data_IF_477481506053
#
_entry.id   IF_477481506053
#
_cell.length_a   1.000
_cell.length_b   1.000
_cell.length_c   1.000
_cell.angle_alpha   90.00
_cell.angle_beta   90.00
_cell.angle_gamma   90.00
#
_symmetry.space_group_name_H-M   'P 1'
#
loop_
_entity.id
_entity.type
_entity.pdbx_description
1 polymer ?
#
# COMPACT_ATOMS: atom_id res chain seq x y z
N UNK A 1 -21.68 -42.89 -48.39
CA UNK A 1 -23.17 -42.69 -48.44
C UNK A 1 -22.58 -41.29 -48.77
N UNK A 2 -23.04 -40.34 -50.10
CA UNK A 2 -22.65 -38.95 -50.23
C UNK A 2 -24.01 -38.45 -49.47
N UNK A 3 -23.69 -38.10 -47.83
CA UNK A 3 -24.57 -36.48 -48.18
C UNK A 3 -24.59 -35.06 -48.44
N UNK A 4 -24.90 -34.49 -49.66
CA UNK A 4 -24.69 -33.40 -50.27
C UNK A 4 -25.20 -32.60 -48.95
N UNK A 5 -24.49 -31.78 -48.57
CA UNK A 5 -25.15 -30.44 -47.28
C UNK A 5 -25.48 -29.39 -48.48
N UNK A 6 -26.69 -29.20 -48.66
CA UNK A 6 -27.24 -28.46 -49.22
C UNK A 6 -26.67 -27.34 -48.05
N UNK A 7 -25.83 -26.10 -48.02
CA UNK A 7 -25.46 -25.35 -47.43
C UNK A 7 -26.70 -24.11 -47.61
N UNK A 8 -27.75 -24.71 -47.04
CA UNK A 8 -29.20 -23.11 -46.43
C UNK A 8 -28.21 -21.79 -46.33
N UNK A 9 -27.83 -21.43 -47.05
CA UNK A 9 -27.73 -19.93 -46.92
C UNK A 9 -28.74 -19.22 -46.50
N UNK A 10 -29.05 -19.13 -44.78
CA UNK A 10 -29.67 -18.18 -44.49
C UNK A 10 -29.10 -16.89 -44.49
N UNK A 11 -30.83 -16.38 -45.31
CA UNK A 11 -30.32 -14.58 -45.71
C UNK A 11 -29.68 -14.03 -44.69
N UNK A 12 -28.25 -13.78 -44.52
CA UNK A 12 -27.74 -13.09 -43.53
C UNK A 12 -28.18 -11.72 -43.29
N UNK A 13 -29.40 -11.27 -44.27
CA UNK A 13 -29.56 -9.84 -44.16
C UNK A 13 -30.43 -9.69 -43.17
N UNK A 14 -31.28 -10.59 -42.46
CA UNK A 14 -32.41 -10.44 -41.60
C UNK A 14 -32.20 -11.09 -39.96
N UNK A 15 -30.76 -11.20 -39.99
CA UNK A 15 -30.20 -11.50 -38.43
C UNK A 15 -29.53 -10.40 -38.16
N UNK A 16 -29.23 -10.21 -36.73
CA UNK A 16 -28.53 -9.06 -36.17
C UNK A 16 -27.99 -10.04 -34.67
N UNK A 17 -26.67 -9.65 -34.87
CA UNK A 17 -25.66 -9.83 -33.90
C UNK A 17 -25.75 -9.47 -32.51
N UNK A 18 -26.86 -10.29 -31.37
CA UNK A 18 -26.85 -9.96 -29.31
C UNK A 18 -25.59 -9.69 -29.07
N UNK A 19 -24.76 -11.09 -29.21
CA UNK A 19 -23.44 -11.37 -28.11
C UNK A 19 -22.16 -12.27 -28.64
N UNK A 20 -21.31 -12.34 -29.26
CA UNK A 20 -20.32 -13.09 -29.12
C UNK A 20 -20.08 -14.25 -27.60
N UNK A 21 -20.24 -15.60 -27.59
CA UNK A 21 -19.99 -16.13 -26.36
C UNK A 21 -18.92 -16.94 -26.47
N UNK A 22 -18.02 -17.17 -27.39
CA UNK A 22 -16.91 -17.92 -27.52
C UNK A 22 -16.19 -17.52 -28.76
N UNK A 23 -14.70 -17.11 -28.48
CA UNK A 23 -13.39 -17.00 -29.66
C UNK A 23 -12.24 -18.28 -28.80
N UNK A 24 -12.18 -18.99 -29.96
CA UNK A 24 -11.66 -19.96 -30.15
C UNK A 24 -10.13 -19.75 -31.22
N UNK A 25 -8.39 -19.49 -31.40
CA UNK A 25 -7.51 -19.30 -32.10
C UNK A 25 -7.36 -20.33 -32.72
N UNK A 26 -7.51 -20.29 -34.07
CA UNK A 26 -6.86 -22.12 -34.64
C UNK A 26 -5.71 -21.72 -35.65
N UNK A 27 -4.48 -21.73 -35.11
CA UNK A 27 -3.48 -22.00 -36.38
C UNK A 27 -3.93 -22.93 -37.42
N UNK A 28 -4.07 -22.53 -38.49
CA UNK A 28 -3.95 -23.33 -40.11
C UNK A 28 -2.99 -23.70 -40.02
N UNK A 29 -2.85 -25.52 -39.90
CA UNK A 29 -1.76 -26.14 -40.24
C UNK A 29 -1.82 -26.31 -42.00
N UNK A 30 -1.04 -25.23 -42.30
CA UNK A 30 -1.11 -24.69 -44.06
C UNK A 30 0.44 -25.02 -44.62
N UNK A 31 1.32 -25.82 -43.62
CA UNK A 31 2.45 -26.46 -44.16
C UNK A 31 2.12 -28.37 -44.54
N UNK A 32 1.53 -28.30 -45.84
CA UNK A 32 1.32 -29.60 -46.74
C UNK A 32 2.34 -29.16 -47.29
N UNK A 33 3.85 -28.89 -47.25
CA UNK A 33 4.92 -28.83 -47.89
C UNK A 33 5.47 -29.67 -47.19
N UNK A 34 5.56 -31.02 -48.18
CA UNK A 34 5.89 -32.21 -48.02
C UNK A 34 7.57 -32.30 -48.37
N UNK A 35 8.26 -32.25 -47.23
CA UNK A 35 9.54 -32.64 -47.38
C UNK A 35 10.37 -34.31 -47.45
N UNK A 36 10.84 -34.29 -48.33
CA UNK A 36 11.18 -35.92 -48.18
C UNK A 36 12.25 -36.38 -46.78
N UNK A 37 12.08 -37.30 -46.29
CA UNK A 37 12.91 -37.72 -45.36
C UNK A 37 14.13 -38.53 -45.91
N UNK A 38 15.14 -37.78 -46.13
CA UNK A 38 16.24 -38.95 -46.59
C UNK A 38 17.99 -38.33 -45.81
N UNK A 39 18.24 -39.63 -44.98
CA UNK A 39 19.60 -39.25 -44.13
C UNK A 39 19.45 -39.18 -43.11
N UNK A 40 19.47 -40.10 -41.97
CA UNK A 40 20.07 -41.03 -40.60
C UNK A 40 21.49 -40.25 -40.48
N UNK A 41 21.78 -39.38 -39.23
CA UNK A 41 23.27 -39.21 -38.79
C UNK A 41 23.33 -38.87 -37.56
N UNK A 42 23.78 -40.25 -36.70
CA UNK A 42 23.85 -39.66 -34.86
C UNK A 42 25.38 -38.37 -35.04
N UNK A 43 24.82 -37.77 -33.68
CA UNK A 43 25.95 -38.23 -32.20
C UNK A 43 25.96 -37.01 -31.66
N UNK A 44 26.24 -37.00 -30.15
CA UNK A 44 26.03 -36.24 -28.86
C UNK A 44 27.15 -35.27 -29.02
N UNK A 45 27.12 -34.10 -28.28
CA UNK A 45 27.82 -33.65 -26.80
C UNK A 45 27.75 -32.31 -26.76
N UNK A 46 27.46 -31.97 -25.70
CA UNK A 46 27.75 -30.41 -24.77
C UNK A 46 27.75 -29.22 -25.25
N UNK A 47 27.23 -28.34 -24.47
CA UNK A 47 27.99 -27.04 -24.00
C UNK A 47 28.07 -25.81 -24.28
N UNK A 48 27.85 -24.92 -23.57
CA UNK A 48 28.18 -23.41 -23.49
C UNK A 48 27.39 -22.29 -24.30
N UNK A 49 26.63 -21.73 -23.46
CA UNK A 49 26.60 -20.50 -23.10
C UNK A 49 26.74 -19.29 -24.35
N UNK A 50 25.55 -18.63 -24.61
CA UNK A 50 25.49 -17.59 -25.66
C UNK A 50 24.35 -16.23 -25.00
N UNK A 51 24.29 -15.40 -24.74
CA UNK A 51 23.66 -13.93 -24.61
C UNK A 51 23.68 -13.30 -26.24
N UNK A 52 22.02 -13.32 -25.69
CA UNK A 52 21.76 -12.57 -27.59
C UNK A 52 20.29 -12.03 -27.37
N UNK A 53 20.61 -10.26 -27.24
CA UNK A 53 19.28 -9.83 -27.04
C UNK A 53 19.10 -9.70 -28.68
N UNK A 54 17.72 -9.75 -28.95
CA UNK A 54 16.98 -9.64 -30.26
C UNK A 54 16.12 -9.73 -30.15
N UNK A 55 15.25 -7.90 -30.22
CA UNK A 55 14.19 -7.54 -30.59
C UNK A 55 13.69 -8.11 -32.07
N UNK A 56 13.33 -9.12 -31.86
CA UNK A 56 12.23 -9.27 -33.38
C UNK A 56 11.31 -9.50 -33.72
N UNK A 57 10.50 -8.25 -33.85
CA UNK A 57 8.98 -7.86 -33.78
C UNK A 57 9.31 -8.72 -35.99
N UNK A 58 9.49 -9.96 -35.67
CA UNK A 58 8.63 -10.65 -37.00
C UNK A 58 7.69 -11.37 -36.74
N UNK A 59 6.45 -10.38 -37.21
CA UNK A 59 5.35 -10.64 -37.46
C UNK A 59 5.35 -11.87 -38.45
N UNK A 60 5.65 -13.26 -37.83
CA UNK A 60 4.79 -14.85 -38.65
C UNK A 60 3.69 -14.66 -38.06
N UNK A 61 3.06 -13.73 -39.20
CA UNK A 61 1.41 -13.79 -39.49
C UNK A 61 1.41 -14.92 -39.95
N UNK A 62 1.68 -16.54 -39.26
CA UNK A 62 1.11 -17.78 -39.69
C UNK A 62 -0.68 -17.56 -39.91
N UNK A 63 -1.49 -18.23 -40.65
CA UNK A 63 -2.37 -17.97 -41.23
C UNK A 63 -3.64 -18.10 -40.15
N UNK A 64 -3.71 -17.29 -38.74
CA UNK A 64 -4.66 -17.99 -38.07
C UNK A 64 -5.92 -17.58 -38.22
N UNK A 65 -6.43 -18.21 -38.36
CA UNK A 65 -8.08 -18.36 -38.37
C UNK A 65 -8.91 -18.22 -36.76
N UNK A 66 -9.93 -17.45 -37.04
CA UNK A 66 -10.49 -17.35 -35.44
C UNK A 66 -12.05 -17.54 -35.76
N UNK A 67 -12.63 -18.55 -34.79
CA UNK A 67 -13.36 -19.36 -34.81
C UNK A 67 -14.57 -18.09 -33.70
N UNK A 68 -15.66 -17.93 -34.14
CA UNK A 68 -16.36 -17.18 -33.05
C UNK A 68 -17.82 -18.01 -32.95
N UNK A 69 -18.28 -17.89 -31.96
CA UNK A 69 -19.44 -18.47 -31.63
C UNK A 69 -20.56 -17.34 -30.96
N UNK A 70 -21.00 -17.02 -32.42
CA UNK A 70 -21.92 -15.83 -32.15
C UNK A 70 -23.57 -16.23 -32.37
N UNK A 71 -24.32 -15.12 -31.00
CA UNK A 71 -25.46 -15.30 -31.42
C UNK A 71 -26.21 -14.14 -31.88
N UNK A 72 -27.13 -14.89 -32.53
CA UNK A 72 -27.87 -14.21 -33.28
C UNK A 72 -29.35 -13.87 -32.97
N UNK A 73 -29.91 -13.18 -33.22
CA UNK A 73 -31.81 -12.29 -33.36
C UNK A 73 -31.98 -12.58 -34.91
N UNK A 74 -33.36 -13.06 -34.68
CA UNK A 74 -33.93 -13.44 -36.21
C UNK A 74 -34.78 -11.92 -36.54
N UNK A 75 -34.95 -10.89 -36.93
CA UNK A 75 -35.68 -9.94 -37.22
C UNK A 75 -37.06 -10.13 -37.59
N UNK A 76 -38.30 -9.66 -37.03
CA UNK A 76 -39.33 -9.84 -37.68
C UNK A 76 -39.72 -9.51 -38.79
N UNK A 77 -40.60 -10.09 -39.86
CA UNK A 77 -40.59 -9.84 -41.48
C UNK A 77 -41.52 -8.06 -41.34
N UNK A 78 -40.93 -7.00 -41.74
CA UNK A 78 -41.11 -5.74 -41.82
C UNK A 78 -42.66 -5.48 -41.92
N UNK A 79 -43.18 -6.34 -42.88
CA UNK A 79 -44.43 -6.82 -43.61
C UNK A 79 -45.64 -7.41 -42.84
N UNK A 80 -45.04 -7.58 -41.55
CA UNK A 80 -46.33 -8.15 -40.62
C UNK A 80 -46.62 -9.33 -40.75
N UNK A 81 -46.11 -10.33 -41.72
CA UNK A 81 -46.15 -11.54 -42.13
C UNK A 81 -45.90 -11.95 -40.82
N UNK A 82 -46.56 -13.55 -40.37
CA UNK A 82 -46.18 -14.36 -39.16
C UNK A 82 -45.09 -14.64 -39.17
N UNK A 83 -44.01 -14.84 -38.39
CA UNK A 83 -43.01 -15.47 -37.88
C UNK A 83 -42.93 -17.00 -38.58
N UNK A 84 -41.87 -17.24 -39.61
CA UNK A 84 -41.55 -18.04 -40.44
C UNK A 84 -40.88 -19.67 -38.88
N UNK A 85 -42.34 -20.34 -39.37
CA UNK A 85 -42.16 -21.68 -38.47
C UNK A 85 -41.23 -22.52 -38.56
N UNK A 86 -39.81 -22.34 -39.23
CA UNK A 86 -39.14 -23.52 -40.03
C UNK A 86 -38.08 -23.71 -38.68
N UNK A 87 -38.42 -24.67 -37.51
CA UNK A 87 -37.56 -24.77 -36.13
C UNK A 87 -38.10 -26.30 -35.64
N UNK A 88 -37.12 -27.31 -35.64
CA UNK A 88 -38.04 -28.55 -34.82
C UNK A 88 -37.87 -27.73 -32.92
N UNK A 89 -38.70 -27.58 -32.67
CA UNK A 89 -39.10 -27.53 -30.96
C UNK A 89 -37.96 -26.98 -29.98
N UNK A 90 -38.05 -25.94 -29.24
CA UNK A 90 -38.05 -25.31 -28.39
C UNK A 90 -38.82 -24.16 -28.08
N UNK A 91 -39.66 -24.35 -27.17
CA UNK A 91 -41.18 -23.58 -26.52
C UNK A 91 -40.10 -22.12 -25.90
N UNK A 92 -39.99 -21.28 -26.24
CA UNK A 92 -39.50 -19.73 -25.91
C UNK A 92 -38.26 -19.65 -26.23
N UNK A 93 -37.94 -19.19 -27.43
CA UNK A 93 -36.66 -18.81 -27.98
C UNK A 93 -36.28 -18.56 -29.38
N UNK A 94 -37.21 -19.06 -30.13
CA UNK A 94 -36.83 -19.20 -32.06
C UNK A 94 -36.70 -17.90 -32.22
N UNK A 95 -36.77 -16.71 -31.69
CA UNK A 95 -35.76 -15.38 -32.28
C UNK A 95 -34.05 -15.75 -32.06
N UNK A 96 -33.36 -16.08 -31.31
CA UNK A 96 -32.15 -16.58 -30.97
C UNK A 96 -31.90 -17.59 -31.42
N UNK A 97 -30.49 -18.02 -31.97
CA UNK A 97 -29.63 -18.63 -32.39
C UNK A 97 -28.50 -18.76 -32.50
N UNK A 98 -27.69 -19.95 -32.00
CA UNK A 98 -26.49 -19.54 -31.93
C UNK A 98 -25.42 -20.47 -33.31
N UNK A 99 -24.54 -19.66 -33.45
CA UNK A 99 -23.89 -19.96 -34.91
C UNK A 99 -22.11 -20.05 -34.53
N UNK A 100 -21.29 -21.39 -35.18
CA UNK A 100 -20.02 -20.92 -34.90
C UNK A 100 -19.19 -20.30 -36.72
N UNK A 101 -18.81 -19.17 -36.47
CA UNK A 101 -18.65 -18.59 -37.50
C UNK A 101 -16.92 -18.47 -37.48
N UNK A 102 -16.28 -18.85 -38.96
CA UNK A 102 -14.73 -18.14 -38.98
C UNK A 102 -14.17 -16.93 -39.80
N UNK A 103 -13.71 -16.15 -39.32
CA UNK A 103 -12.74 -15.06 -39.57
C UNK A 103 -11.75 -15.11 -39.57
N UNK A 104 -11.12 -14.51 -40.53
CA UNK A 104 -9.25 -14.44 -40.79
C UNK A 104 -8.83 -13.34 -40.30
N UNK A 105 -9.03 -12.75 -39.67
CA UNK A 105 -8.60 -11.79 -38.81
C UNK A 105 -9.60 -10.98 -37.54
N UNK A 106 -9.11 -10.53 -36.62
CA UNK A 106 -10.08 -9.96 -35.55
C UNK A 106 -10.61 -8.98 -36.44
N UNK A 107 -10.36 -8.10 -36.90
CA UNK A 107 -10.67 -7.25 -37.76
C UNK A 107 -11.76 -7.30 -38.56
N UNK A 108 -11.99 -8.61 -39.05
CA UNK A 108 -13.18 -9.28 -39.60
C UNK A 108 -14.18 -9.88 -38.82
N UNK A 109 -13.74 -9.93 -37.57
CA UNK A 109 -14.86 -10.23 -36.72
C UNK A 109 -15.30 -8.82 -35.92
N UNK A 110 -14.50 -8.09 -36.06
CA UNK A 110 -15.01 -6.54 -35.32
C UNK A 110 -16.10 -6.29 -36.36
N UNK A 111 -15.54 -6.26 -37.44
CA UNK A 111 -16.12 -5.72 -38.52
C UNK A 111 -17.81 -6.15 -39.12
N UNK A 112 -17.89 -7.18 -39.21
CA UNK A 112 -19.16 -8.61 -38.67
C UNK A 112 -20.34 -7.73 -36.84
N UNK A 113 -19.39 -7.98 -36.00
CA UNK A 113 -20.02 -7.63 -35.27
C UNK A 113 -20.66 -6.39 -34.55
N UNK A 114 -19.77 -5.18 -35.55
CA UNK A 114 -20.17 -3.61 -35.37
C UNK A 114 -21.36 -3.78 -36.83
N UNK A 115 -20.72 -4.21 -37.74
CA UNK A 115 -22.73 -3.94 -39.38
C UNK A 115 -24.16 -4.51 -38.64
N UNK A 116 -24.02 -5.74 -37.98
CA UNK A 116 -25.15 -6.37 -37.46
C UNK A 116 -25.63 -5.68 -35.88
N UNK A 117 -25.04 -4.51 -35.19
CA UNK A 117 -25.24 -4.41 -34.41
C UNK A 117 -26.24 -3.13 -34.60
N UNK A 118 -27.21 -3.20 -34.30
CA UNK A 118 -28.22 -2.19 -34.21
C UNK A 118 -28.57 -1.70 -32.60
N UNK A 119 -28.65 -2.08 -31.78
CA UNK A 119 -28.65 -1.92 -30.75
C UNK A 119 -27.26 -0.65 -30.00
N UNK A 120 -26.51 -0.05 -30.51
CA UNK A 120 -25.90 1.06 -30.60
C UNK A 120 -25.05 1.14 -29.06
N UNK A 121 -25.34 -0.52 -28.76
CA UNK A 121 -24.33 -0.52 -27.47
C UNK A 121 -23.24 -1.74 -28.33
N UNK A 122 -22.06 -1.21 -27.80
CA UNK A 122 -21.05 -2.08 -28.43
C UNK A 122 -21.10 -3.37 -27.63
N UNK A 123 -20.61 -4.29 -28.53
CA UNK A 123 -20.99 -5.90 -27.99
C UNK A 123 -19.26 -6.13 -27.47
N UNK A 124 -18.78 -6.53 -26.30
CA UNK A 124 -17.89 -6.75 -25.64
C UNK A 124 -17.56 -8.03 -26.01
N UNK A 125 -16.41 -8.36 -26.78
CA UNK A 125 -16.00 -9.71 -26.95
C UNK A 125 -15.38 -10.58 -25.85
N UNK A 126 -15.59 -11.82 -25.66
CA UNK A 126 -15.29 -12.07 -24.98
C UNK A 126 -13.63 -12.64 -25.08
N UNK A 127 -12.73 -12.76 -23.90
CA UNK A 127 -11.46 -13.59 -23.84
C UNK A 127 -11.31 -15.15 -25.34
N UNK A 128 -10.34 -15.06 -25.33
CA UNK A 128 -9.79 -16.22 -26.06
C UNK A 128 -10.05 -17.90 -25.14
N UNK A 129 -10.49 -18.41 -25.62
CA UNK A 129 -10.78 -19.62 -24.42
C UNK A 129 -9.35 -20.20 -24.94
N UNK A 130 -8.46 -20.97 -23.80
CA UNK A 130 -7.35 -21.30 -23.41
C UNK A 130 -6.99 -22.25 -25.06
N UNK A 131 -6.08 -22.05 -25.08
CA UNK A 131 -5.50 -23.09 -26.39
C UNK A 131 -5.31 -24.60 -25.65
N UNK A 132 -5.43 -25.46 -26.55
CA UNK A 132 -5.59 -27.33 -25.95
C UNK A 132 -4.42 -26.95 -24.86
N UNK A 133 -2.86 -26.64 -25.03
CA UNK A 133 -2.00 -27.13 -24.85
C UNK A 133 -2.06 -26.13 -23.19
N UNK A 134 -2.49 -25.16 -23.33
CA UNK A 134 -2.71 -24.25 -22.42
C UNK A 134 -3.79 -24.69 -21.54
N UNK A 135 -5.04 -25.28 -21.85
CA UNK A 135 -6.12 -26.16 -21.18
C UNK A 135 -5.36 -27.15 -20.66
N UNK A 136 -4.74 -27.96 -21.32
CA UNK A 136 -3.89 -29.39 -20.45
C UNK A 136 -3.35 -28.39 -19.11
N UNK A 137 -2.60 -27.77 -19.26
CA UNK A 137 -1.75 -27.12 -18.22
C UNK A 137 -2.39 -26.54 -17.04
N UNK A 138 -3.26 -26.01 -17.30
CA UNK A 138 -4.18 -25.83 -15.86
C UNK A 138 -4.87 -26.75 -15.64
N UNK A 139 -5.27 -27.81 -16.47
CA UNK A 139 -5.98 -29.10 -15.86
C UNK A 139 -4.90 -29.55 -14.86
N UNK A 140 -3.52 -29.85 -15.28
CA UNK A 140 -2.64 -30.65 -14.90
C UNK A 140 -2.70 -30.16 -13.68
N UNK A 141 -2.22 -28.50 -13.79
CA UNK A 141 -1.77 -27.66 -12.65
C UNK A 141 -3.10 -27.67 -11.45
N UNK A 142 -4.25 -27.85 -11.82
CA UNK A 142 -5.57 -28.21 -10.55
C UNK A 142 -5.41 -29.96 -10.34
N UNK A 143 -5.00 -30.63 -11.33
CA UNK A 143 -4.73 -32.14 -10.37
C UNK A 143 -3.70 -32.67 -9.64
N UNK A 144 -2.67 -31.58 -9.75
CA UNK A 144 -1.47 -31.39 -8.89
C UNK A 144 -2.33 -30.19 -7.08
N UNK A 145 -3.19 -29.65 -7.67
CA UNK A 145 -3.33 -28.90 -6.29
C UNK A 145 -4.31 -29.63 -5.22
N UNK A 146 -5.54 -30.45 -6.15
CA UNK A 146 -6.10 -31.25 -5.61
C UNK A 146 -5.82 -32.66 -4.66
N UNK A 147 -4.66 -33.34 -5.69
CA UNK A 147 -4.08 -34.45 -4.69
C UNK A 147 -3.16 -33.73 -3.71
N UNK A 148 -2.39 -32.44 -3.66
CA UNK A 148 -1.76 -31.44 -2.29
C UNK A 148 -2.48 -31.95 -1.78
N UNK A 149 -3.83 -30.66 -1.43
CA UNK A 149 -5.07 -30.37 -0.75
C UNK A 149 -5.22 -31.91 0.12
N UNK A 150 -5.62 -33.02 -1.12
CA UNK A 150 -5.97 -34.24 -0.40
C UNK A 150 -5.17 -35.19 0.43
N UNK A 151 -3.99 -34.61 -0.04
CA UNK A 151 -2.46 -34.94 1.13
C UNK A 151 -2.80 -34.81 2.11
N UNK A 152 -2.78 -33.11 2.31
CA UNK A 152 -2.89 -32.27 3.41
C UNK A 152 -4.01 -32.61 4.47
N UNK A 153 -4.80 -32.55 4.00
CA UNK A 153 -6.46 -33.09 4.52
C UNK A 153 -5.94 -34.72 5.63
N UNK A 154 -5.21 -36.12 4.45
CA UNK A 154 -5.06 -37.10 5.30
C UNK A 154 -3.69 -36.87 6.60
N UNK A 155 -3.03 -35.69 6.57
CA UNK A 155 -2.01 -35.76 7.51
C UNK A 155 -2.27 -34.85 8.39
N UNK A 156 -3.69 -33.87 8.23
CA UNK A 156 -4.33 -33.09 9.22
C UNK A 156 -4.82 -34.11 10.06
N UNK A 157 -5.76 -34.83 9.61
CA UNK A 157 -6.50 -36.08 10.00
C UNK A 157 -5.43 -37.24 11.06
N UNK A 158 -4.60 -37.54 10.39
CA UNK A 158 -3.53 -37.73 11.51
C UNK A 158 -3.38 -37.41 12.35
N UNK A 159 -2.52 -35.76 12.45
CA UNK A 159 -2.18 -35.14 13.48
C UNK A 159 -3.64 -34.92 14.31
N UNK A 160 -4.42 -34.73 13.83
CA UNK A 160 -5.80 -34.61 14.63
C UNK A 160 -5.92 -35.64 15.75
N UNK A 161 -6.06 -37.00 15.25
CA UNK A 161 -6.07 -38.32 16.29
C UNK A 161 -5.12 -38.88 16.84
N UNK A 162 -3.67 -38.03 16.64
CA UNK A 162 -2.92 -38.52 17.14
C UNK A 162 -3.19 -37.69 18.42
N UNK A 163 -3.61 -35.69 18.27
CA UNK A 163 -3.47 -35.18 19.34
C UNK A 163 -4.27 -35.51 20.36
N UNK A 164 -5.68 -36.17 19.74
CA UNK A 164 -6.60 -37.14 20.33
C UNK A 164 -6.26 -37.89 21.42
N UNK A 165 -5.68 -38.71 20.75
CA UNK A 165 -4.80 -39.74 21.61
C UNK A 165 -3.81 -39.78 22.65
N UNK A 166 -3.04 -38.31 22.48
CA UNK A 166 -2.30 -37.89 23.10
C UNK A 166 -2.88 -37.02 24.63
N UNK A 167 -4.34 -36.56 24.35
CA UNK A 167 -4.78 -35.94 25.21
C UNK A 167 -5.37 -36.98 26.27
N UNK A 168 -5.85 -37.91 25.46
CA UNK A 168 -6.68 -39.22 26.06
C UNK A 168 -6.11 -39.56 26.84
N UNK A 169 -4.61 -39.72 26.69
CA UNK A 169 -3.32 -40.42 27.50
C UNK A 169 -3.16 -39.58 28.92
N UNK A 170 -2.75 -38.21 28.52
CA UNK A 170 -2.61 -36.87 29.63
C UNK A 170 -3.89 -37.29 30.99
N UNK A 171 -5.04 -37.24 30.08
CA UNK A 171 -6.28 -37.65 30.73
C UNK A 171 -6.26 -39.04 31.84
N UNK A 172 -5.85 -39.86 31.46
CA UNK A 172 -5.72 -41.50 31.85
C UNK A 172 -4.66 -41.15 33.17
N UNK A 173 -3.65 -40.45 32.40
CA UNK A 173 -1.97 -40.48 33.53
C UNK A 173 -2.43 -39.31 35.19
N UNK A 174 -3.47 -38.41 34.34
CA UNK A 174 -3.90 -37.48 35.50
C UNK A 174 -4.51 -38.21 36.60
N UNK A 175 -5.71 -39.18 36.06
CA UNK A 175 -6.29 -39.58 36.65
C UNK A 175 -6.21 -40.85 37.33
N UNK A 176 -4.64 -41.59 37.06
CA UNK A 176 -4.22 -43.03 37.65
C UNK A 176 -3.58 -42.44 38.69
N UNK A 177 -2.56 -40.73 38.77
CA UNK A 177 -1.92 -40.03 39.31
C UNK A 177 -2.88 -39.67 40.46
N UNK A 178 -3.83 -39.34 39.90
CA UNK A 178 -4.86 -38.56 41.50
C UNK A 178 -5.56 -39.62 42.39
N UNK A 179 -5.63 -41.26 41.78
CA UNK A 179 -6.09 -41.96 42.43
C UNK A 179 -5.33 -42.45 43.76
N UNK A 180 -3.65 -42.70 42.55
CA UNK A 180 -2.73 -42.98 43.64
C UNK A 180 -2.54 -41.77 44.66
N UNK A 181 -3.07 -40.96 44.22
CA UNK A 181 -2.41 -39.66 45.74
C UNK A 181 -3.74 -39.91 46.73
N UNK A 182 -4.75 -39.89 45.89
CA UNK A 182 -6.02 -40.66 47.23
C UNK A 182 -5.83 -41.42 47.58
N UNK A 183 -5.35 -42.55 46.98
CA UNK A 183 -5.17 -43.53 47.69
C UNK A 183 -3.92 -43.75 48.57
N UNK A 184 -2.83 -43.10 48.29
CA UNK A 184 -1.65 -42.80 49.96
C UNK A 184 -2.51 -41.99 51.11
N UNK A 185 -3.51 -40.71 50.68
CA UNK A 185 -4.41 -40.56 51.37
C UNK A 185 -4.95 -40.46 52.34
N UNK A 186 -5.74 -41.75 52.16
CA UNK A 186 -6.47 -43.00 52.90
C UNK A 186 -6.03 -43.87 53.55
N UNK A 187 -4.53 -44.38 52.50
CA UNK A 187 -3.66 -44.94 53.74
C UNK A 187 -2.81 -44.41 54.94
N UNK A 188 -2.95 -43.32 54.90
CA UNK A 188 -2.57 -42.79 55.84
C UNK A 188 -1.16 -41.89 56.25
N UNK A 189 -0.47 -42.70 54.99
CA UNK A 189 0.79 -41.93 54.93
C UNK A 189 0.94 -40.63 54.42
N UNK A 190 0.31 -39.54 54.18
CA UNK A 190 -0.09 -37.96 54.13
C UNK A 190 -0.26 -37.11 55.15
N UNK A 191 -0.59 -37.81 56.51
CA UNK A 191 -1.16 -36.96 57.62
C UNK A 191 -0.07 -36.29 58.06
N UNK A 192 0.64 -37.03 58.30
CA UNK A 192 2.01 -36.57 59.04
C UNK A 192 2.74 -35.42 58.26
N UNK A 193 2.97 -35.70 56.88
CA UNK A 193 3.56 -34.32 56.40
C UNK A 193 2.87 -32.96 56.11
N UNK A 194 1.20 -33.53 55.92
CA UNK A 194 -0.04 -32.41 55.87
C UNK A 194 -0.04 -31.84 57.13
N UNK A 195 0.05 -32.10 58.32
CA UNK A 195 0.24 -31.47 59.88
C UNK A 195 1.67 -30.68 59.48
N UNK A 196 2.72 -30.98 59.21
CA UNK A 196 3.89 -30.23 59.20
C UNK A 196 3.93 -28.99 58.26
N UNK A 197 3.34 -29.63 56.89
CA UNK A 197 2.45 -28.36 56.11
C UNK A 197 1.67 -27.42 56.64
N UNK A 198 1.09 -27.98 57.13
CA UNK A 198 -0.08 -27.01 57.98
C UNK A 198 0.32 -25.87 59.16
N UNK A 199 1.76 -26.94 59.72
CA UNK A 199 2.67 -25.41 60.55
C UNK A 199 3.27 -24.71 59.58
N UNK A 200 4.01 -24.99 58.99
CA UNK A 200 4.57 -24.24 57.74
C UNK A 200 4.02 -23.21 57.41
N UNK A 201 2.83 -23.71 56.80
CA UNK A 201 1.80 -22.58 56.14
C UNK A 201 1.19 -21.79 57.02
N UNK A 202 1.13 -22.21 58.87
CA UNK A 202 0.48 -21.43 59.49
C UNK A 202 1.32 -20.26 60.57
N UNK A 203 2.62 -20.86 60.67
CA UNK A 203 3.96 -19.98 60.77
C UNK A 203 4.29 -19.13 59.56
N UNK A 204 4.21 -19.26 58.17
CA UNK A 204 4.38 -18.15 57.14
C UNK A 204 3.19 -16.75 57.34
N UNK A 205 2.03 -17.40 57.88
CA UNK A 205 1.21 -16.47 57.80
C UNK A 205 0.86 -15.66 59.12
N UNK A 206 1.72 -16.20 59.75
CA UNK A 206 1.86 -14.90 61.22
C UNK A 206 2.47 -13.87 60.85
N UNK A 207 3.56 -14.44 60.58
CA UNK A 207 5.12 -13.99 59.71
C UNK A 207 4.89 -13.07 58.87
N UNK A 208 3.85 -12.91 57.57
CA UNK A 208 2.64 -12.12 57.09
C UNK A 208 2.27 -11.22 57.70
N UNK A 209 1.43 -11.59 58.78
CA UNK A 209 0.51 -10.38 59.70
C UNK A 209 1.34 -9.78 60.23
N UNK A 210 2.75 -10.10 61.11
CA UNK A 210 3.44 -9.47 62.05
C UNK A 210 4.11 -8.52 60.87
N UNK A 211 4.47 -8.55 59.37
CA UNK A 211 5.48 -7.90 58.35
C UNK A 211 3.87 -6.40 58.34
N UNK A 212 2.62 -6.98 57.76
CA UNK A 212 1.55 -5.99 57.62
C UNK A 212 1.29 -5.53 58.99
N UNK A 213 1.54 -5.89 60.44
CA UNK A 213 1.36 -4.62 60.93
C UNK A 213 2.63 -3.59 61.58
N UNK A 214 3.60 -4.07 61.20
CA UNK A 214 4.73 -3.33 60.81
C UNK A 214 4.82 -2.20 60.17
N UNK A 215 4.43 -2.72 58.46
CA UNK A 215 4.53 -1.80 57.82
C UNK A 215 3.15 -0.77 58.04
N UNK A 216 2.43 -1.49 58.97
CA UNK A 216 1.48 -0.22 59.50
C UNK A 216 1.40 0.88 60.20
N UNK A 217 2.95 0.24 61.60
CA UNK A 217 3.49 1.23 62.23
C UNK A 217 4.00 2.28 61.19
N UNK A 218 4.89 1.80 60.36
CA UNK A 218 5.92 2.59 59.58
C UNK A 218 5.57 3.45 58.78
N UNK A 219 4.00 3.48 58.30
CA UNK A 219 3.45 4.51 57.58
C UNK A 219 2.67 5.52 58.38
N UNK A 220 2.23 5.27 59.48
CA UNK A 220 1.80 6.04 60.50
C UNK A 220 2.83 6.84 60.76
N UNK A 221 4.50 6.75 61.30
CA UNK A 221 5.08 7.21 61.58
C UNK A 221 5.99 8.47 60.40
N UNK A 222 5.50 7.53 59.71
CA UNK A 222 5.80 8.24 57.98
C UNK A 222 4.75 9.48 58.01
N UNK A 223 3.70 9.16 58.04
CA UNK A 223 2.66 10.30 57.82
C UNK A 223 2.63 11.17 58.98
N UNK A 224 2.77 10.95 60.37
CA UNK A 224 2.98 12.03 61.28
C UNK A 224 4.07 12.61 61.47
N UNK A 225 4.97 11.84 60.80
CA UNK A 225 6.69 12.67 60.54
C UNK A 225 5.77 13.88 59.59
N UNK A 226 5.73 13.82 58.29
CA UNK A 226 5.26 14.66 57.48
C UNK A 226 4.40 15.72 57.80
N UNK A 227 3.54 15.47 58.39
CA UNK A 227 2.11 16.29 59.17
C UNK A 227 3.38 17.11 59.87
N UNK A 228 4.35 16.66 60.92
CA UNK A 228 5.35 17.77 62.11
C UNK A 228 5.69 18.42 60.51
N UNK A 229 6.69 18.06 59.93
CA UNK A 229 7.88 18.56 58.90
C UNK A 229 6.73 19.73 57.95
N UNK A 230 5.40 19.33 57.69
CA UNK A 230 4.56 20.23 56.88
C UNK A 230 3.65 21.51 58.28
N UNK A 231 3.73 21.28 59.30
CA UNK A 231 3.56 22.50 59.97
C UNK A 231 4.76 23.00 60.48
N UNK A 232 5.58 22.73 60.53
CA UNK A 232 7.09 23.10 60.59
C UNK A 232 7.38 24.29 59.49
N UNK A 233 7.13 23.67 58.41
CA UNK A 233 7.59 24.31 56.62
C UNK A 233 6.18 25.38 57.05
N UNK A 234 4.95 25.20 57.42
CA UNK A 234 4.27 26.56 57.29
C UNK A 234 4.54 27.45 58.10
N UNK A 235 5.37 26.69 59.96
CA UNK A 235 5.31 27.80 60.50
C UNK A 235 6.81 28.49 60.59
N UNK A 236 7.60 27.98 59.57
CA UNK A 236 9.01 28.50 58.98
C UNK A 236 9.50 29.56 58.23
N UNK A 237 8.06 30.63 57.57
CA UNK A 237 7.97 31.45 57.41
C UNK A 237 8.99 31.91 56.05
N UNK A 238 10.18 31.11 55.68
CA UNK A 238 11.02 31.41 54.91
C UNK A 238 10.69 31.67 53.20
N UNK A 239 9.71 31.03 52.69
CA UNK A 239 8.88 31.43 51.20
C UNK A 239 8.68 33.05 51.26
N UNK A 240 7.93 33.16 52.18
CA UNK A 240 7.55 34.69 52.36
C UNK A 240 8.63 35.69 52.45
N UNK A 241 9.99 35.21 52.81
CA UNK A 241 11.15 36.10 53.14
C UNK A 241 11.66 35.82 51.44
N UNK A 242 11.99 34.70 51.22
CA UNK A 242 12.34 34.63 49.49
C UNK A 242 11.77 35.77 48.65
N UNK A 243 10.12 35.25 48.66
CA UNK A 243 9.18 36.27 48.08
C UNK A 243 9.35 37.54 47.90
N UNK A 244 9.53 37.64 49.58
CA UNK A 244 9.68 39.39 49.29
C UNK A 244 11.19 40.21 49.42
N UNK A 245 12.58 39.40 49.19
CA UNK A 245 13.47 39.57 48.38
C UNK A 245 13.17 39.40 46.50
N UNK A 246 12.65 38.60 45.76
CA UNK A 246 12.53 38.38 44.80
C UNK A 246 11.48 39.71 44.11
N UNK A 247 10.91 40.15 45.22
CA UNK A 247 9.89 41.44 44.57
C UNK A 247 10.97 42.80 44.64
N UNK A 248 11.87 42.55 45.71
CA UNK A 248 12.86 43.84 45.98
C UNK A 248 13.97 43.22 44.78
N UNK A 249 14.40 42.56 44.04
CA UNK A 249 15.53 42.45 43.59
C UNK A 249 14.89 42.62 41.68
N UNK A 250 13.29 42.54 41.57
CA UNK A 250 12.72 42.48 40.46
C UNK A 250 12.28 44.64 40.16
N UNK A 251 12.03 44.96 41.40
CA UNK A 251 11.73 46.30 41.14
C UNK A 251 12.46 47.37 40.91
N UNK A 252 14.31 46.81 41.57
CA UNK A 252 15.30 47.36 41.18
C UNK A 252 15.61 46.71 39.78
N UNK A 253 15.48 45.53 39.05
CA UNK A 253 16.13 45.66 38.17
C UNK A 253 15.20 45.97 37.00
N UNK A 254 13.73 46.28 36.98
CA UNK A 254 12.64 47.42 36.23
C UNK A 254 13.30 48.71 36.32
N UNK A 255 13.78 49.52 37.41
CA UNK A 255 14.25 50.79 38.16
C UNK A 255 15.32 50.96 37.32
N UNK A 256 16.68 49.99 36.95
CA UNK A 256 17.71 50.37 36.25
C UNK A 256 17.40 49.84 34.91
N UNK A 257 16.68 49.35 34.35
CA UNK A 257 16.00 49.25 33.20
C UNK A 257 15.74 50.11 32.85
N UNK A 258 14.61 51.23 33.51
CA UNK A 258 13.21 52.33 33.14
C UNK A 258 14.84 53.50 32.92
N UNK A 259 15.84 53.19 34.09
CA UNK A 259 17.00 54.44 33.83
C UNK A 259 17.51 54.36 32.68
N UNK A 260 18.09 53.09 32.15
CA UNK A 260 19.09 52.71 31.04
C UNK A 260 18.04 53.18 29.92
N UNK A 261 16.69 52.91 29.72
CA UNK A 261 15.76 53.43 28.46
C UNK A 261 15.89 54.71 28.09
N UNK A 262 15.79 55.56 29.48
CA UNK A 262 15.72 56.42 29.47
C UNK A 262 17.12 57.81 29.61
N UNK A 263 18.52 57.42 29.90
CA UNK A 263 19.28 57.21 28.86
C UNK A 263 19.28 56.82 27.69
N UNK A 264 19.07 56.16 27.04
CA UNK A 264 19.34 55.43 25.82
C UNK A 264 18.49 56.34 24.95
N UNK A 265 17.52 56.56 25.26
CA UNK A 265 16.69 58.01 24.84
C UNK A 265 17.04 59.45 24.63
N UNK A 266 18.02 59.51 25.50
CA UNK A 266 18.92 60.90 25.52
C UNK A 266 19.81 60.70 24.47
N UNK A 267 20.92 59.68 24.54
CA UNK A 267 21.56 59.55 23.54
C UNK A 267 21.27 59.49 21.88
N UNK A 268 20.27 58.80 22.06
CA UNK A 268 19.63 58.85 20.83
C UNK A 268 18.94 60.20 20.13
N UNK A 269 18.27 61.29 21.23
CA UNK A 269 18.11 62.95 20.94
C UNK A 269 19.60 63.51 21.01
N UNK A 270 20.63 63.52 21.40
CA UNK A 270 21.93 63.56 21.09
C UNK A 270 22.48 63.06 19.75
N UNK A 271 22.13 62.12 19.62
CA UNK A 271 22.79 61.36 18.01
C UNK A 271 22.17 61.96 16.90
N UNK A 272 20.56 62.10 16.97
CA UNK A 272 20.05 62.41 16.19
C UNK A 272 20.63 64.04 15.59
N UNK A 273 20.41 65.06 16.76
CA UNK A 273 21.23 66.14 16.62
C UNK A 273 22.21 66.45 16.60
N UNK A 274 23.54 65.49 16.28
CA UNK A 274 24.75 65.43 15.86
C UNK A 274 24.43 64.72 14.20
N UNK A 275 23.82 64.12 13.79
CA UNK A 275 23.39 63.60 12.46
C UNK A 275 22.88 64.93 11.72
N UNK A 276 21.55 65.34 12.26
CA UNK A 276 21.33 67.11 11.57
C UNK A 276 22.54 67.86 11.49
N UNK A 277 23.39 68.39 12.25
CA UNK A 277 24.69 68.70 12.06
C UNK A 277 25.43 68.78 11.34
N UNK A 278 25.85 67.13 11.56
CA UNK A 278 26.63 66.51 10.04
C UNK A 278 26.15 66.70 8.56
N UNK A 279 25.08 66.51 8.79
CA UNK A 279 24.31 66.98 7.06
C UNK A 279 24.44 68.29 7.22
N UNK A 280 24.24 69.36 7.82
CA UNK A 280 24.41 70.60 7.56
C UNK A 280 26.36 70.90 7.00
N UNK A 281 26.71 69.86 7.60
CA UNK A 281 28.05 70.85 7.08
C UNK A 281 28.68 70.25 6.24
N UNK A 282 28.42 68.66 5.48
CA UNK A 282 28.32 68.29 4.51
C UNK A 282 27.93 68.83 3.20
N UNK A 283 26.50 69.34 3.25
CA UNK A 283 25.97 70.23 2.36
C UNK A 283 26.99 71.67 1.74
N UNK A 284 27.72 72.22 3.09
CA UNK A 284 28.42 73.11 2.57
C UNK A 284 29.81 72.56 2.16
N UNK A 285 30.10 71.43 2.58
CA UNK A 285 31.46 71.06 1.61
C UNK A 285 31.29 70.80 -0.15
N UNK A 286 30.45 70.66 0.11
CA UNK A 286 30.14 70.86 -1.73
C UNK A 286 29.63 71.75 -2.30
N UNK A 287 28.96 72.43 -1.70
CA UNK A 287 28.76 74.09 -1.85
C UNK A 287 30.13 74.49 -2.51
N UNK A 288 31.46 74.28 -1.47
CA UNK A 288 32.72 74.66 -1.73
C UNK A 288 33.44 74.19 -2.67
N UNK A 289 33.35 73.19 -2.82
CA UNK A 289 34.46 72.66 -4.46
C UNK A 289 33.61 72.92 -5.54
N UNK A 290 32.18 73.11 -5.79
CA UNK A 290 31.51 73.31 -6.45
C UNK A 290 32.00 75.17 -7.12
N UNK A 291 32.41 75.61 -6.40
CA UNK A 291 32.57 77.11 -6.36
C UNK A 291 34.61 77.01 -6.74
N UNK A 292 34.89 75.84 -6.42
CA UNK A 292 36.48 76.17 -6.67
C UNK A 292 36.58 75.22 -8.21
N UNK A 293 35.77 74.61 -8.22
CA UNK A 293 35.89 73.90 -9.48
C UNK A 293 35.28 75.07 -11.00
N UNK A 294 34.54 75.48 -10.24
CA UNK A 294 33.94 77.03 -11.00
C UNK A 294 34.83 77.68 -11.19
N UNK A 295 35.83 78.34 -10.66
CA UNK A 295 36.68 78.79 -10.53
C UNK A 295 38.03 78.53 -11.56
N UNK A 296 38.57 76.93 -11.36
CA UNK A 296 39.25 76.72 -11.99
C UNK A 296 39.24 76.57 -13.66
N UNK A 297 37.72 76.40 -14.02
CA UNK A 297 37.34 76.40 -15.56
C UNK A 297 37.60 77.31 -15.81
N UNK A 298 37.17 78.53 -15.13
CA UNK A 298 37.47 80.19 -15.35
C UNK A 298 39.10 80.37 -16.03
N UNK A 299 39.63 79.89 -14.87
CA UNK A 299 40.89 79.85 -15.39
C UNK A 299 41.43 79.22 -16.32
N UNK A 300 41.27 78.03 -17.00
CA UNK A 300 41.77 77.08 -17.94
C UNK A 300 40.99 77.72 -19.42
N UNK A 301 39.72 77.79 -19.42
CA UNK A 301 39.44 78.75 -20.66
C UNK A 301 40.06 79.88 -20.78
N UNK A 302 40.46 80.88 -19.43
CA UNK A 302 41.49 82.16 -19.83
C UNK A 302 42.80 81.31 -20.60
N UNK A 303 43.55 80.34 -20.08
CA UNK A 303 44.39 80.13 -20.44
C UNK A 303 44.89 79.27 -22.23
N UNK A 304 43.52 78.42 -22.49
CA UNK A 304 43.30 77.95 -23.38
C UNK A 304 43.27 79.03 -24.10
N UNK A 305 42.57 80.20 -24.12
CA UNK A 305 42.57 81.40 -25.16
C UNK A 305 43.96 82.17 -25.42
N UNK A 306 44.51 81.64 -24.30
CA UNK A 306 46.06 82.62 -24.72
C UNK A 306 47.27 81.26 -25.22
N UNK A 307 47.08 80.38 -25.12
CA UNK A 307 47.38 79.38 -26.14
C UNK A 307 47.05 79.90 -27.48
N UNK A 308 45.40 79.28 -27.80
CA UNK A 308 45.33 79.81 -29.45
C UNK A 308 45.43 81.38 -29.81
N UNK A 309 46.13 82.55 -29.15
CA UNK A 309 47.02 83.74 -29.28
C UNK A 309 48.24 83.58 -30.15
N UNK A 310 48.66 82.56 -29.65
CA UNK A 310 50.02 82.37 -29.84
C UNK A 310 50.74 81.16 -30.89
N UNK A 311 49.99 80.97 -31.90
CA UNK A 311 49.73 79.95 -33.29
C UNK A 311 49.28 81.08 -34.22
#
# INVERSE_FOLDING_TARGET
GGGGGGEDAVDDENCRVVRVYRRLRVENDDDEGGADPAAEGADASSGMSGAGGGDGDETDSGSCSIWALVGYEVLPPEDGGPPPKNGPGNGNGDRYFSEWRKFSTETALLDHVRRDCATGEPVLLPPYSLDPDQSARVEDEARRSVERVSEEFRRFRVRAEVARKQADATVRALHSSNVATTRRRIEGEDLEVALEQARTDHAQLAQLRNEMAEQEVKWKDAYDALLRENASLKSSGAEALLAAQWRHRYEQCLSEKDDAVARLEVERQRAAAASEAGKRADAGKYESKYRDLKESFRLYRKKAKEIFEQQ
#
